data_IF_059383860938
#
_entry.id   IF_059383860938
#
_cell.length_a   1.000
_cell.length_b   1.000
_cell.length_c   1.000
_cell.angle_alpha   90.00
_cell.angle_beta   90.00
_cell.angle_gamma   90.00
#
_symmetry.space_group_name_H-M   'P 1'
#
loop_
_entity.id
_entity.type
_entity.pdbx_description
1 polymer ?
#
# COMPACT_ATOMS: atom_id res chain seq x y z
N UNK A 1 2.67 -3.00 -15.43
CA UNK A 1 2.21 -3.56 -13.87
C UNK A 1 1.06 -4.20 -14.02
N UNK A 2 -0.04 -3.87 -14.34
CA UNK A 2 -1.08 -4.23 -14.29
C UNK A 2 -1.17 -5.93 -14.41
N UNK A 3 -0.55 -6.57 -15.36
CA UNK A 3 -0.12 -8.25 -15.80
C UNK A 3 0.33 -8.45 -14.21
N UNK A 4 1.16 -8.70 -13.42
CA UNK A 4 1.49 -9.11 -12.11
C UNK A 4 0.26 -9.23 -11.51
N UNK A 5 -0.89 -8.25 -10.59
CA UNK A 5 -1.38 -8.13 -9.98
C UNK A 5 -2.94 -8.88 -10.47
N UNK A 6 -2.67 -9.17 -11.82
CA UNK A 6 -4.19 -10.06 -12.51
C UNK A 6 -3.92 -11.66 -12.33
N UNK A 7 -2.41 -11.70 -12.08
CA UNK A 7 -1.82 -13.53 -11.96
C UNK A 7 -2.18 -13.74 -10.94
N UNK A 8 -2.65 -13.55 -9.49
CA UNK A 8 -2.85 -13.55 -8.46
C UNK A 8 -1.55 -13.65 -7.43
N UNK A 9 -0.92 -12.35 -8.04
CA UNK A 9 -0.14 -12.09 -6.54
C UNK A 9 -0.66 -11.89 -5.89
N UNK A 10 -0.29 -12.41 -4.66
CA UNK A 10 -0.63 -11.87 -3.38
C UNK A 10 0.31 -9.80 -2.94
N UNK A 11 -0.64 -8.58 -2.89
CA UNK A 11 -0.70 -7.41 -2.39
C UNK A 11 -0.33 -7.26 -1.03
N UNK A 12 -0.33 -8.58 -0.30
CA UNK A 12 0.16 -8.26 0.69
C UNK A 12 1.72 -9.08 1.26
N UNK A 13 2.50 -9.42 -0.07
CA UNK A 13 3.64 -10.31 0.03
C UNK A 13 4.51 -9.52 0.77
N UNK A 14 5.36 -10.39 1.42
CA UNK A 14 6.53 -9.87 2.24
C UNK A 14 8.06 -10.16 2.09
N UNK A 15 8.41 -8.96 1.64
CA UNK A 15 10.22 -10.35 1.32
C UNK A 15 10.61 -10.33 2.42
N UNK A 16 11.13 -11.51 2.05
CA UNK A 16 11.75 -12.10 3.34
C UNK A 16 13.16 -11.76 4.42
N UNK A 17 13.57 -10.61 3.23
CA UNK A 17 15.27 -9.89 4.10
C UNK A 17 14.68 -8.92 4.29
N UNK A 18 13.61 -8.26 4.31
CA UNK A 18 13.15 -6.86 4.49
C UNK A 18 11.90 -6.42 5.61
N UNK A 19 11.08 -7.63 5.22
CA UNK A 19 9.81 -7.55 5.49
C UNK A 19 8.96 -6.79 4.70
N UNK A 20 9.23 -6.07 3.86
CA UNK A 20 8.57 -4.56 3.16
C UNK A 20 7.67 -5.64 1.78
N UNK A 21 6.68 -5.06 2.31
CA UNK A 21 5.27 -5.37 1.06
C UNK A 21 5.31 -4.26 -0.21
N UNK A 22 4.87 -4.70 -1.06
CA UNK A 22 4.82 -3.83 -2.38
C UNK A 22 4.23 -2.48 -2.38
N UNK A 23 3.35 -2.58 -1.25
CA UNK A 23 3.19 -1.02 -0.90
C UNK A 23 3.83 -0.31 -0.25
N UNK A 24 4.86 -0.87 0.50
CA UNK A 24 5.99 -0.13 0.83
C UNK A 24 6.65 0.42 0.00
N UNK A 25 7.21 -0.64 -0.72
CA UNK A 25 8.26 -0.61 -1.88
C UNK A 25 7.89 0.88 -2.34
N UNK A 26 6.63 0.80 -2.75
CA UNK A 26 5.68 1.88 -3.31
C UNK A 26 5.80 3.30 -3.06
N UNK A 27 5.81 3.61 -1.96
CA UNK A 27 5.91 4.49 -0.73
C UNK A 27 7.14 5.38 -1.11
N UNK A 28 8.33 4.51 -1.30
CA UNK A 28 9.38 4.66 -1.32
C UNK A 28 9.85 5.26 -2.79
N UNK A 29 9.01 5.50 -3.57
CA UNK A 29 9.12 5.48 -5.10
C UNK A 29 8.88 7.08 -5.31
N UNK A 30 9.05 8.04 -5.91
CA UNK A 30 8.65 9.38 -6.40
C UNK A 30 7.56 8.86 -7.52
N UNK A 31 5.87 9.64 -7.45
CA UNK A 31 4.98 9.81 -8.42
C UNK A 31 4.27 8.44 -8.63
N UNK A 32 4.61 7.47 -7.24
CA UNK A 32 4.09 6.33 -7.07
C UNK A 32 2.41 6.10 -6.84
N UNK A 33 1.59 7.30 -7.08
CA UNK A 33 0.06 7.68 -6.70
C UNK A 33 -0.26 6.82 -7.62
N UNK A 34 -0.64 6.29 -9.15
CA UNK A 34 -1.19 5.07 -9.05
C UNK A 34 -1.09 3.71 -9.05
N UNK A 35 0.00 3.58 -9.06
CA UNK A 35 0.86 2.14 -8.40
C UNK A 35 0.37 1.69 -6.87
N UNK A 36 0.16 2.87 -6.17
CA UNK A 36 0.03 2.93 -4.58
C UNK A 36 -1.82 2.64 -4.76
N UNK A 37 -2.21 3.29 -5.61
CA UNK A 37 -3.99 3.02 -5.73
C UNK A 37 -4.41 1.86 -5.89
N UNK A 38 -3.70 1.26 -7.13
CA UNK A 38 -4.02 -0.13 -7.82
C UNK A 38 -3.68 -1.30 -6.99
N UNK A 39 -2.48 -0.96 -5.70
CA UNK A 39 -2.07 -2.13 -4.91
C UNK A 39 -3.11 -2.10 -3.77
N UNK A 40 -3.84 -0.89 -3.33
CA UNK A 40 -4.98 -0.82 -2.48
C UNK A 40 -6.31 -0.84 -2.87
N UNK A 41 -6.93 -1.12 -4.22
CA UNK A 41 -7.80 -1.76 -4.94
C UNK A 41 -7.50 -3.27 -5.08
N UNK A 42 -6.96 -3.88 -5.13
CA UNK A 42 -6.11 -4.93 -4.82
C UNK A 42 -6.66 -5.78 -3.45
N UNK A 43 -6.74 -4.27 -2.48
CA UNK A 43 -6.47 -5.48 -1.22
C UNK A 43 -4.96 -4.80 -0.33
N UNK A 44 -4.28 -4.79 -0.74
CA UNK A 44 -3.29 -4.75 -0.02
C UNK A 44 -3.34 -3.15 1.59
N UNK A 45 -2.61 -4.42 2.36
CA UNK A 45 -2.69 -3.62 3.85
C UNK A 45 -2.33 -2.69 3.87
N UNK A 46 -2.68 -0.93 4.20
CA UNK A 46 -2.03 -0.59 4.64
C UNK A 46 -1.17 0.01 6.24
N UNK A 47 -1.56 -1.03 7.01
CA UNK A 47 -1.14 -1.34 8.47
C UNK A 47 -0.08 -2.30 8.32
N UNK A 48 0.22 -2.65 7.13
CA UNK A 48 1.15 -3.93 7.42
C UNK A 48 2.69 -2.99 7.80
N UNK A 49 3.14 -3.76 8.62
CA UNK A 49 4.45 -3.42 9.79
C UNK A 49 5.81 -4.04 8.70
N UNK A 50 6.65 -3.57 8.50
CA UNK A 50 7.83 -4.06 7.99
C UNK A 50 8.92 -4.46 9.36
N UNK A 51 9.90 -5.26 9.07
CA UNK A 51 10.90 -5.85 10.37
C UNK A 51 11.37 -4.66 11.34
N UNK A 52 11.63 -3.59 10.49
CA UNK A 52 11.79 -2.51 11.46
C UNK A 52 10.30 -1.82 12.33
N UNK A 53 9.33 -2.58 11.88
CA UNK A 53 7.81 -1.97 12.87
C UNK A 53 7.56 -0.86 11.86
N UNK A 54 7.87 -0.33 10.80
CA UNK A 54 7.43 0.99 10.07
C UNK A 54 6.03 0.36 8.75
N UNK A 55 5.49 1.22 9.01
CA UNK A 55 3.66 1.03 7.78
C UNK A 55 4.52 1.85 7.15
N UNK A 56 3.44 1.35 5.87
CA UNK A 56 3.76 2.14 4.10
C UNK A 56 3.74 3.82 4.55
N UNK A 57 2.89 4.05 5.90
CA UNK A 57 2.75 5.64 5.89
C UNK A 57 3.79 6.06 6.54
N UNK A 58 4.63 5.38 7.95
CA UNK A 58 5.83 5.92 8.01
C UNK A 58 6.75 5.89 7.21
N UNK A 59 7.27 5.10 6.18
CA UNK A 59 8.39 5.09 5.45
C UNK A 59 7.77 6.13 4.09
N UNK A 60 6.66 6.43 3.46
CA UNK A 60 6.14 7.92 2.63
C UNK A 60 6.58 8.42 3.88
N UNK A 61 6.30 9.55 4.95
CA UNK A 61 6.36 10.12 5.99
C UNK A 61 7.65 10.30 5.86
N UNK A 62 8.62 9.28 6.24
CA UNK A 62 10.55 9.50 6.10
C UNK A 62 10.89 9.82 4.73
N UNK A 63 10.48 9.80 3.43
CA UNK A 63 10.69 9.79 1.90
C UNK A 63 10.09 11.27 1.23
N UNK A 64 9.15 11.81 2.58
CA UNK A 64 8.69 13.15 1.69
C UNK A 64 7.53 12.53 1.10
N UNK A 65 7.28 12.05 0.40
CA UNK A 65 6.12 11.75 -0.73
C UNK A 65 5.09 11.79 -0.09
N UNK A 66 5.01 13.19 -0.05
CA UNK A 66 3.57 13.59 0.29
C UNK A 66 2.27 12.96 -0.65
N UNK A 67 2.18 12.65 -1.89
CA UNK A 67 1.24 11.85 -2.49
C UNK A 67 0.74 11.06 -2.38
N UNK A 68 1.61 9.47 -1.50
CA UNK A 68 1.25 8.21 -1.31
C UNK A 68 0.93 8.74 0.16
N UNK A 69 1.16 9.49 0.85
CA UNK A 69 0.40 10.30 2.27
C UNK A 69 -1.28 10.25 1.92
N UNK A 70 -1.48 11.58 1.07
CA UNK A 70 -2.54 11.59 0.48
C UNK A 70 -3.77 10.42 0.50
N UNK A 71 -3.34 9.46 -0.85
CA UNK A 71 -3.80 8.19 -0.78
C UNK A 71 -4.31 7.54 0.11
N UNK A 72 -3.16 7.16 1.18
CA UNK A 72 -3.65 6.10 2.20
C UNK A 72 -4.50 7.17 3.84
N UNK A 73 -4.20 8.72 3.32
CA UNK A 73 -5.46 8.91 3.95
C UNK A 73 -6.83 9.21 3.62
N UNK A 74 -6.93 9.18 2.34
CA UNK A 74 -8.27 9.36 1.45
C UNK A 74 -8.96 8.16 1.54
N UNK A 75 -8.03 6.92 1.13
CA UNK A 75 -8.45 5.60 0.95
C UNK A 75 -8.91 4.79 2.25
N UNK A 76 -8.55 5.40 3.51
CA UNK A 76 -8.39 4.82 4.91
C UNK A 76 -10.52 4.98 5.34
N UNK A 77 -10.52 6.29 4.51
CA UNK A 77 -11.54 6.87 5.28
C UNK A 77 -12.81 5.70 3.37
N UNK A 78 -12.79 5.64 2.44
CA UNK A 78 -13.56 5.13 1.71
C UNK A 78 -12.89 3.31 1.77
N UNK A 79 -11.89 2.56 2.23
CA UNK A 79 -12.70 0.99 2.73
C UNK A 79 -13.19 0.70 3.55
N UNK A 80 -12.98 1.62 4.82
CA UNK A 80 -14.11 1.19 5.44
C UNK A 80 -15.48 1.34 5.36
N UNK A 81 -16.25 2.01 4.43
CA UNK A 81 -17.17 2.15 4.01
C UNK A 81 -17.72 0.91 3.03
N UNK A 82 -16.72 0.90 2.44
CA UNK A 82 -16.93 -0.70 1.15
C UNK A 82 -17.02 -1.59 1.08
N UNK A 83 -16.69 -1.97 2.56
CA UNK A 83 -16.77 -3.44 3.37
C UNK A 83 -18.71 -3.58 4.15
N UNK A 84 -19.56 -2.47 4.40
CA UNK A 84 -20.29 -2.43 4.98
C UNK A 84 -21.50 -2.51 4.07
N UNK A 85 -21.48 -2.53 3.05
CA UNK A 85 -22.25 -2.49 1.95
C UNK A 85 -22.32 -3.29 0.93
N UNK A 86 -21.27 -4.63 1.21
CA UNK A 86 -21.40 -5.82 0.71
C UNK A 86 -21.79 -7.05 1.70
N UNK A 87 -23.03 -6.95 2.68
CA UNK A 87 -23.69 -8.18 3.23
C UNK A 87 -25.13 -7.64 3.24
#
# INVERSE_FOLDING_TARGET
MDDMLDRGLDPNFQYSSTGETPLCCATLQPFSKDLILKLVEKGALLEFRDDDGFTPLHRAAICGNLESIKVGSSERIGARYRLMIQT
#
